data_IF_213940064710
#
_entry.id   IF_213940064710
#
_cell.length_a   1.000
_cell.length_b   1.000
_cell.length_c   1.000
_cell.angle_alpha   90.00
_cell.angle_beta   90.00
_cell.angle_gamma   90.00
#
_symmetry.space_group_name_H-M   'P 1'
#
loop_
_entity.id
_entity.type
_entity.pdbx_description
1 polymer ?
#
# COMPACT_ATOMS: atom_id res chain seq x y z
N UNK A 1 -9.20 -21.58 0.86
CA UNK A 1 -10.33 -20.33 0.61
C UNK A 1 -10.03 -19.45 0.42
N UNK A 2 -10.22 -18.60 -0.70
CA UNK A 2 -10.20 -17.21 -0.69
C UNK A 2 -10.75 -16.73 0.41
N UNK A 3 -10.50 -15.84 1.48
CA UNK A 3 -11.45 -14.88 2.26
C UNK A 3 -11.27 -13.88 2.38
N UNK A 4 -11.83 -12.67 2.45
CA UNK A 4 -11.88 -11.15 2.85
C UNK A 4 -10.52 -11.21 4.01
N UNK A 5 -10.48 -10.45 4.32
CA UNK A 5 -8.84 -10.45 5.06
C UNK A 5 -9.65 -9.63 6.27
N UNK A 6 -10.59 -10.46 7.69
CA UNK A 6 -11.20 -10.33 8.59
C UNK A 6 -10.41 -9.95 9.44
N UNK A 7 -8.94 -9.40 10.11
CA UNK A 7 -7.99 -9.42 11.28
C UNK A 7 -7.82 -7.87 11.06
N UNK A 8 -7.75 -7.40 11.75
CA UNK A 8 -6.83 -5.92 12.14
C UNK A 8 -5.68 -6.23 11.85
N UNK A 9 -4.84 -7.32 12.47
CA UNK A 9 -3.46 -7.63 12.34
C UNK A 9 -2.99 -8.13 11.26
N UNK A 10 -3.76 -9.16 10.49
CA UNK A 10 -3.65 -9.32 9.25
C UNK A 10 -3.15 -8.69 8.54
N UNK A 11 -4.61 -7.71 8.36
CA UNK A 11 -4.53 -6.76 7.19
C UNK A 11 -3.41 -5.75 7.54
N UNK A 12 -3.13 -5.45 8.49
CA UNK A 12 -1.98 -4.48 9.03
C UNK A 12 -0.65 -4.91 8.40
N UNK A 13 0.07 -6.46 8.42
CA UNK A 13 0.89 -7.27 8.27
C UNK A 13 0.77 -7.34 6.78
N UNK A 14 0.10 -7.66 6.34
CA UNK A 14 -0.25 -7.21 4.91
C UNK A 14 0.17 -6.98 4.15
N UNK A 15 0.00 -5.02 4.55
CA UNK A 15 0.10 -4.38 4.04
C UNK A 15 1.37 -3.53 4.30
N UNK A 16 1.86 -4.04 5.33
CA UNK A 16 3.35 -3.60 5.59
C UNK A 16 4.68 -4.66 4.87
N UNK A 17 4.18 -5.37 4.41
CA UNK A 17 4.65 -6.91 3.79
C UNK A 17 4.77 -6.04 2.38
N UNK A 18 3.38 -5.49 1.87
CA UNK A 18 2.86 -4.79 0.57
C UNK A 18 4.15 -3.71 0.41
N UNK A 19 4.08 -3.16 1.59
CA UNK A 19 5.11 -1.68 1.43
C UNK A 19 6.62 -1.71 1.49
N UNK A 20 6.45 -2.76 2.10
CA UNK A 20 8.23 -3.59 1.99
C UNK A 20 8.60 -4.07 0.69
N UNK A 21 7.80 -4.92 -0.11
CA UNK A 21 8.08 -5.44 -1.37
C UNK A 21 8.14 -4.30 -2.84
N UNK A 22 7.09 -3.39 -2.39
CA UNK A 22 7.37 -2.15 -3.28
C UNK A 22 7.97 -0.28 -2.24
N UNK A 23 9.48 -0.32 -2.14
CA UNK A 23 9.99 0.06 -1.09
C UNK A 23 9.62 1.82 -1.59
N UNK A 24 8.92 2.57 -1.36
CA UNK A 24 8.74 4.15 -1.08
C UNK A 24 10.29 4.87 -1.00
N UNK A 25 10.20 6.30 -2.14
CA UNK A 25 11.49 6.64 -2.11
C UNK A 25 11.92 7.28 -0.58
N UNK A 26 10.76 7.73 0.05
CA UNK A 26 11.03 8.46 1.28
C UNK A 26 9.60 7.84 1.71
N UNK A 27 9.99 6.93 3.58
CA UNK A 27 9.09 6.86 4.14
C UNK A 27 9.72 7.20 5.62
N UNK A 28 8.31 8.05 6.19
CA UNK A 28 8.28 8.63 7.41
C UNK A 28 7.94 7.83 8.41
N UNK A 29 7.92 7.63 9.65
CA UNK A 29 7.02 6.97 10.76
C UNK A 29 6.62 7.60 12.05
N UNK A 30 5.69 7.81 12.18
CA UNK A 30 4.83 8.39 13.22
C UNK A 30 3.73 7.68 14.06
N UNK A 31 4.80 6.79 15.11
CA UNK A 31 4.17 6.11 15.49
C UNK A 31 3.73 4.50 15.04
N UNK A 32 2.88 4.15 14.68
CA UNK A 32 2.11 3.09 13.84
C UNK A 32 1.95 3.44 12.41
N UNK A 33 1.98 4.97 12.51
CA UNK A 33 1.79 4.96 10.81
C UNK A 33 3.05 5.36 10.18
N UNK A 34 2.73 5.01 8.36
CA UNK A 34 3.24 5.27 7.71
C UNK A 34 3.15 5.71 6.29
N UNK A 35 4.11 6.91 6.57
CA UNK A 35 4.13 8.29 5.48
C UNK A 35 4.79 8.07 4.52
N UNK A 36 4.24 7.63 3.01
CA UNK A 36 5.26 7.00 1.86
C UNK A 36 5.16 8.01 1.13
N UNK A 37 6.27 8.48 0.26
CA UNK A 37 6.27 9.18 -0.98
C UNK A 37 7.43 8.62 -1.74
N UNK A 38 6.74 8.09 -3.26
CA UNK A 38 7.30 7.86 -4.18
C UNK A 38 7.18 8.76 -5.43
N UNK A 39 7.66 9.80 -6.16
CA UNK A 39 7.12 10.78 -6.96
C UNK A 39 7.31 9.85 -8.38
N UNK A 40 6.27 9.64 -9.10
CA UNK A 40 6.16 8.37 -10.55
C UNK A 40 6.03 7.50 -10.07
N UNK A 41 5.88 6.78 -9.50
CA UNK A 41 5.49 5.27 -9.18
C UNK A 41 4.05 5.47 -8.86
N UNK A 42 2.87 4.18 -9.09
CA UNK A 42 1.97 4.04 -9.15
C UNK A 42 1.40 4.49 -7.58
N UNK A 43 -0.19 4.77 -7.77
CA UNK A 43 -0.61 5.64 -6.47
C UNK A 43 -0.51 5.51 -5.04
N UNK A 44 -0.73 4.16 -4.76
CA UNK A 44 -0.32 3.43 -3.61
C UNK A 44 0.54 2.97 -2.99
N UNK A 45 1.84 3.45 -3.17
CA UNK A 45 3.52 4.01 -3.33
C UNK A 45 3.44 5.32 -2.74
N UNK A 46 2.70 6.50 -2.22
CA UNK A 46 2.51 7.47 -2.00
C UNK A 46 1.21 8.02 -1.14
N UNK A 47 1.19 6.88 -0.30
CA UNK A 47 -0.24 7.00 0.63
C UNK A 47 0.54 6.81 1.90
N UNK A 48 -0.59 7.32 2.86
CA UNK A 48 -0.34 7.14 4.64
C UNK A 48 -0.95 5.50 4.50
N UNK A 49 -0.21 4.74 5.47
CA UNK A 49 -0.78 3.31 5.99
C UNK A 49 -1.07 3.47 7.42
N UNK A 50 -2.36 4.43 8.01
CA UNK A 50 -2.71 4.72 9.17
C UNK A 50 -3.07 3.28 10.31
N UNK A 51 -1.72 2.72 10.91
CA UNK A 51 -1.90 1.85 11.60
C UNK A 51 -2.04 1.55 12.80
N UNK A 52 -3.15 0.96 13.44
CA UNK A 52 -3.10 0.70 14.41
C UNK A 52 -3.94 2.49 15.40
N UNK A 53 -4.51 2.01 16.81
CA UNK A 53 -5.59 3.22 17.33
C UNK A 53 -4.55 4.29 17.82
N UNK A 54 -4.86 5.39 17.83
CA UNK A 54 -4.82 6.80 18.54
C UNK A 54 -5.59 7.34 19.35
N UNK A 55 -5.73 7.45 20.47
CA UNK A 55 -6.79 8.27 21.00
C UNK A 55 -6.64 9.71 20.73
N UNK A 56 -8.09 10.44 20.68
CA UNK A 56 -8.64 11.80 19.40
C UNK A 56 -7.67 12.81 19.77
N UNK A 57 -7.23 13.36 20.41
CA UNK A 57 -6.06 13.97 20.51
C UNK A 57 -4.76 13.86 19.67
N UNK A 58 -4.14 12.40 19.82
CA UNK A 58 -3.27 12.07 19.20
C UNK A 58 -3.71 11.84 17.44
N UNK A 59 -4.63 11.38 17.59
CA UNK A 59 -5.16 11.35 16.06
C UNK A 59 -5.10 12.63 15.07
N UNK A 60 -5.58 13.80 15.70
CA UNK A 60 -5.64 15.31 15.10
C UNK A 60 -4.10 15.22 14.84
N UNK A 61 -3.37 15.38 15.54
CA UNK A 61 -1.69 15.58 15.24
C UNK A 61 -1.57 14.94 14.57
N UNK A 62 -1.20 13.40 14.47
CA UNK A 62 -1.22 12.30 13.48
C UNK A 62 -1.89 12.72 11.73
N UNK A 63 -2.87 13.33 11.88
CA UNK A 63 -3.62 13.82 10.57
C UNK A 63 -3.10 15.27 9.96
N UNK A 64 -2.53 15.83 11.17
CA UNK A 64 -1.79 17.20 10.53
C UNK A 64 -0.84 16.81 10.13
N UNK A 65 0.61 16.18 11.39
CA UNK A 65 1.45 15.88 10.92
C UNK A 65 2.30 15.49 9.41
N UNK A 66 1.22 14.12 8.76
CA UNK A 66 0.47 13.36 7.73
C UNK A 66 0.53 14.88 6.27
N UNK A 67 -0.70 15.28 6.62
CA UNK A 67 -0.92 16.85 5.55
C UNK A 67 0.36 17.32 5.44
N UNK A 68 1.46 17.80 6.63
CA UNK A 68 2.69 18.61 6.45
C UNK A 68 3.88 17.89 5.81
N UNK A 69 3.77 16.59 6.22
CA UNK A 69 5.00 15.53 5.37
C UNK A 69 4.40 15.83 3.36
N UNK A 70 3.40 15.63 3.08
CA UNK A 70 2.61 15.55 2.24
C UNK A 70 2.84 17.19 1.00
N UNK A 71 2.52 18.00 2.06
CA UNK A 71 3.06 19.33 1.84
C UNK A 71 3.98 19.66 1.23
N UNK A 72 5.06 19.51 1.61
CA UNK A 72 6.25 19.33 1.56
C UNK A 72 7.05 19.22 0.06
N UNK A 73 5.76 17.95 -0.39
CA UNK A 73 5.97 17.63 -1.59
C UNK A 73 5.04 17.79 -2.60
N UNK A 74 4.57 19.37 -2.49
CA UNK A 74 3.44 19.91 -2.99
C UNK A 74 2.20 19.39 -3.80
N UNK A 75 1.47 18.16 -2.28
CA UNK A 75 0.77 17.35 -2.81
C UNK A 75 -0.30 16.86 -1.66
N UNK A 76 -1.74 17.03 -1.75
CA UNK A 76 -2.13 16.52 -0.61
C UNK A 76 -2.23 15.15 -0.29
N UNK A 77 -2.44 14.79 0.98
CA UNK A 77 -2.04 13.58 1.68
C UNK A 77 -3.31 12.52 1.04
N UNK A 78 -2.64 11.71 0.90
CA UNK A 78 -3.71 10.08 0.64
C UNK A 78 -3.51 9.61 1.41
N UNK A 79 -4.55 8.91 2.04
CA UNK A 79 -5.20 7.62 3.26
C UNK A 79 -5.51 6.07 2.86
N UNK A 80 -4.73 5.35 2.89
CA UNK A 80 -5.06 3.85 2.96
C UNK A 80 -5.92 3.50 4.24
N UNK A 81 -6.99 3.54 4.19
CA UNK A 81 -7.79 3.11 4.75
C UNK A 81 -8.42 1.36 5.40
N UNK A 82 -8.20 0.54 5.91
CA UNK A 82 -8.65 -0.44 6.02
C UNK A 82 -9.65 -0.42 7.56
N UNK A 83 -10.65 -1.25 7.32
CA UNK A 83 -11.41 -1.19 8.17
C UNK A 83 -10.72 -2.53 9.10
N UNK A 84 -10.59 -1.36 10.61
CA UNK A 84 -10.21 -2.29 11.31
C UNK A 84 -8.66 -1.91 11.78
N UNK A 85 -7.68 -1.95 11.05
CA UNK A 85 -6.76 -1.69 11.13
C UNK A 85 -6.32 0.04 11.51
N UNK A 86 -7.10 0.76 11.05
CA UNK A 86 -7.18 2.14 11.34
C UNK A 86 -8.12 2.56 12.64
N UNK A 87 -7.62 3.93 13.35
CA UNK A 87 -8.38 4.18 14.30
C UNK A 87 -10.11 4.66 13.77
N UNK A 88 -11.14 4.34 14.53
CA UNK A 88 -12.46 3.85 14.07
C UNK A 88 -12.90 5.34 13.81
N UNK A 89 -12.39 6.71 14.73
CA UNK A 89 -12.82 8.16 14.45
C UNK A 89 -11.86 8.61 12.88
N UNK A 90 -11.03 7.67 12.48
CA UNK A 90 -10.51 8.34 11.51
C UNK A 90 -10.92 9.18 10.21
N UNK A 91 -12.22 8.24 9.66
CA UNK A 91 -12.44 8.36 8.46
C UNK A 91 -13.60 9.64 8.88
N UNK A 92 -14.56 9.64 9.72
CA UNK A 92 -15.37 11.33 10.26
C UNK A 92 -14.31 12.14 10.06
N UNK A 93 -13.13 12.13 10.51
CA UNK A 93 -11.62 13.41 11.01
C UNK A 93 -11.77 13.70 9.56
N UNK A 94 -11.20 12.34 8.72
CA UNK A 94 -11.09 12.96 7.27
C UNK A 94 -12.17 13.36 6.20
N UNK A 95 -12.91 13.12 6.84
CA UNK A 95 -14.55 14.06 6.02
C UNK A 95 -14.48 15.14 6.68
N UNK A 96 -14.50 15.32 7.56
CA UNK A 96 -14.82 17.02 8.18
C UNK A 96 -13.96 17.54 7.86
N UNK A 97 -12.27 17.28 7.29
CA UNK A 97 -11.25 17.98 6.86
C UNK A 97 -11.34 17.54 5.17
N UNK A 98 -12.77 17.46 4.81
CA UNK A 98 -13.04 17.33 3.55
C UNK A 98 -12.61 16.57 2.20
N UNK A 99 -12.20 15.19 2.76
CA UNK A 99 -11.81 14.02 2.10
C UNK A 99 -12.71 13.19 1.62
N UNK A 100 -12.64 13.01 0.53
CA UNK A 100 -13.25 12.03 0.14
C UNK A 100 -12.92 10.51 -0.12
N UNK A 101 -13.67 9.71 -0.55
CA UNK A 101 -13.44 8.05 -0.91
C UNK A 101 -12.88 8.59 -2.38
N UNK A 102 -11.95 7.44 -2.74
CA UNK A 102 -11.39 6.94 -3.72
C UNK A 102 -10.56 6.07 -3.77
N UNK A 103 -10.86 5.41 -5.08
CA UNK A 103 -10.89 4.25 -5.44
C UNK A 103 -10.91 2.58 -4.46
N UNK A 104 -11.94 2.47 -4.32
CA UNK A 104 -12.33 1.10 -3.42
C UNK A 104 -11.70 0.61 -3.85
N UNK A 105 -10.89 -0.47 -3.09
CA UNK A 105 -9.92 -2.19 -3.01
C UNK A 105 -10.59 -2.67 -2.24
N UNK A 106 -10.07 -4.50 -2.42
CA UNK A 106 -10.60 -5.64 -1.93
C UNK A 106 -9.30 -6.40 -1.04
N UNK A 107 -9.04 -6.37 -0.20
CA UNK A 107 -7.66 -7.10 0.22
C UNK A 107 -8.62 -8.74 0.95
N UNK A 108 -8.02 -9.59 0.26
CA UNK A 108 -8.08 -10.74 0.30
C UNK A 108 -7.22 -11.44 0.29
N UNK A 109 -6.89 -12.93 1.17
CA UNK A 109 -6.15 -13.28 1.80
C UNK A 109 -6.22 -15.22 1.73
N UNK A 110 -5.31 -16.03 1.77
CA UNK A 110 -5.54 -17.36 1.73
C UNK A 110 -4.64 -17.63 2.41
N UNK A 111 -4.70 -18.78 3.39
CA UNK A 111 -3.84 -19.57 3.97
C UNK A 111 -2.77 -20.60 2.68
N UNK A 112 -1.57 -20.55 2.75
CA UNK A 112 -0.83 -21.00 2.22
C UNK A 112 -1.08 -22.59 1.64
N UNK A 113 -1.31 -22.96 3.07
CA UNK A 113 -1.48 -24.79 2.90
C UNK A 113 -3.28 -25.07 2.24
N UNK A 114 -4.28 -24.11 2.14
CA UNK A 114 -5.40 -23.99 1.55
C UNK A 114 -5.10 -23.88 -0.33
N UNK A 115 -3.90 -23.16 -0.81
CA UNK A 115 -3.80 -22.71 -1.85
C UNK A 115 -3.19 -24.10 -2.40
N UNK A 116 -2.28 -24.79 -1.70
CA UNK A 116 -1.59 -25.66 -2.13
C UNK A 116 -1.86 -26.81 -2.40
N UNK A 117 -3.22 -27.08 -1.35
CA UNK A 117 -4.33 -28.25 -1.98
C UNK A 117 -5.23 -28.32 -3.06
N UNK A 118 -5.15 -26.89 -3.60
CA UNK A 118 -5.36 -26.81 -4.69
C UNK A 118 -5.15 -26.80 -6.02
N UNK A 119 -4.02 -27.12 -5.61
CA UNK A 119 -2.98 -26.44 -7.39
C UNK A 119 -2.82 -27.59 -7.96
N UNK A 120 -3.57 -27.26 -9.23
CA UNK A 120 -3.32 -28.01 -10.70
C UNK A 120 -2.27 -28.15 -11.53
N UNK A 121 -1.46 -29.03 -11.48
CA UNK A 121 -0.02 -29.24 -12.13
C UNK A 121 -0.82 -28.60 -13.98
N UNK A 122 -0.35 -26.99 -14.51
CA UNK A 122 -0.53 -26.96 -15.08
C UNK A 122 0.06 -26.89 -16.46
N UNK A 123 1.41 -27.76 -16.53
CA UNK A 123 2.14 -27.99 -17.29
C UNK A 123 3.21 -27.10 -17.51
N UNK A 124 3.26 -25.45 -17.77
CA UNK A 124 3.75 -24.26 -17.52
C UNK A 124 4.99 -24.33 -16.73
N UNK A 125 6.46 -24.29 -17.85
CA UNK A 125 7.29 -24.14 -17.48
C UNK A 125 7.46 -22.48 -16.71
N UNK A 126 8.15 -22.87 -15.19
CA UNK A 126 8.08 -21.53 -14.61
C UNK A 126 9.42 -21.35 -14.33
N UNK A 127 9.64 -20.03 -14.32
CA UNK A 127 11.14 -19.86 -13.62
C UNK A 127 11.27 -18.97 -13.00
N UNK A 128 11.76 -18.83 -11.45
CA UNK A 128 12.24 -18.09 -10.43
C UNK A 128 13.34 -17.43 -10.85
N UNK A 129 13.17 -16.22 -10.87
CA UNK A 129 14.70 -14.72 -10.74
C UNK A 129 14.07 -14.04 -9.42
N UNK A 130 15.81 -13.60 -8.75
CA UNK A 130 15.90 -12.91 -7.73
C UNK A 130 16.01 -11.32 -7.92
N UNK A 131 15.73 -10.75 -9.16
CA UNK A 131 15.39 -9.47 -9.20
C UNK A 131 14.60 -9.27 -10.71
N UNK A 132 13.92 -8.40 -10.84
CA UNK A 132 13.04 -8.66 -12.17
C UNK A 132 13.78 -8.25 -13.49
N UNK A 133 13.66 -9.08 -14.22
CA UNK A 133 13.83 -9.19 -15.73
C UNK A 133 13.13 -7.65 -16.43
N UNK A 134 13.69 -7.21 -17.45
CA UNK A 134 13.13 -6.25 -18.52
C UNK A 134 12.03 -7.15 -18.91
N UNK A 135 11.77 -8.14 -19.86
CA UNK A 135 10.88 -8.64 -20.04
C UNK A 135 10.12 -8.83 -19.03
N UNK A 136 10.01 -9.25 -17.81
CA UNK A 136 8.77 -9.20 -16.73
C UNK A 136 8.54 -7.93 -16.55
N UNK A 137 8.98 -7.14 -16.33
CA UNK A 137 8.64 -5.51 -16.13
C UNK A 137 8.22 -4.31 -17.14
N UNK A 138 8.35 -5.30 -18.66
CA UNK A 138 7.37 -4.80 -19.71
C UNK A 138 5.86 -5.37 -19.72
N UNK A 139 5.60 -6.28 -18.99
CA UNK A 139 4.45 -7.18 -19.06
C UNK A 139 3.69 -6.36 -17.43
N UNK A 140 4.28 -6.21 -16.55
CA UNK A 140 3.90 -5.78 -15.43
C UNK A 140 3.57 -4.20 -15.65
N UNK A 141 4.49 -3.26 -16.92
CA UNK A 141 4.04 -2.38 -16.81
C UNK A 141 2.91 -1.89 -17.78
N UNK A 142 2.48 -2.83 -18.90
CA UNK A 142 1.55 -2.74 -20.10
C UNK A 142 0.11 -2.90 -19.16
N UNK A 143 0.09 -3.24 -17.91
CA UNK A 143 -1.31 -3.53 -17.22
C UNK A 143 -1.19 -2.07 -15.92
N UNK A 144 -0.21 -1.72 -15.43
CA UNK A 144 -0.03 -1.00 -14.08
C UNK A 144 0.50 0.34 -14.42
N UNK A 145 1.03 0.44 -15.74
CA UNK A 145 1.96 1.69 -16.09
C UNK A 145 0.83 2.52 -16.57
N UNK A 146 0.91 3.99 -15.84
CA UNK A 146 -0.60 4.94 -16.36
C UNK A 146 0.34 5.65 -17.82
N UNK A 147 0.67 5.37 -18.73
CA UNK A 147 1.66 5.73 -19.57
C UNK A 147 2.91 6.54 -19.90
N UNK A 148 2.82 6.66 -19.11
CA UNK A 148 4.25 7.78 -18.29
C UNK A 148 5.33 7.12 -18.43
N UNK A 149 6.34 8.15 -18.11
CA UNK A 149 7.74 7.49 -17.35
C UNK A 149 7.97 6.37 -16.84
N UNK A 150 8.71 5.55 -17.29
CA UNK A 150 8.51 3.89 -16.56
C UNK A 150 9.71 3.74 -15.41
N UNK A 151 10.93 5.03 -15.69
CA UNK A 151 11.75 4.67 -14.79
C UNK A 151 11.45 4.78 -13.61
N UNK A 152 10.61 5.87 -12.74
CA UNK A 152 10.24 5.71 -11.38
C UNK A 152 10.12 4.11 -10.73
N UNK A 153 8.73 3.70 -11.50
CA UNK A 153 8.50 2.23 -11.20
C UNK A 153 9.56 0.63 -11.28
N UNK A 154 11.05 1.18 -12.15
CA UNK A 154 11.64 0.14 -12.67
C UNK A 154 13.03 0.63 -11.43
N UNK A 155 13.19 2.41 -10.68
CA UNK A 155 13.76 1.92 -9.54
C UNK A 155 12.96 1.57 -8.36
N UNK A 156 11.97 1.72 -8.42
CA UNK A 156 11.27 1.57 -7.00
C UNK A 156 11.71 -0.33 -6.45
N UNK A 157 11.09 -1.02 -7.66
CA UNK A 157 11.57 -2.30 -7.85
C UNK A 157 13.16 -2.86 -7.52
N UNK A 158 13.84 -1.71 -8.03
CA UNK A 158 15.46 -2.31 -7.60
C UNK A 158 16.00 -1.89 -6.14
N UNK A 159 15.02 -0.98 -5.23
CA UNK A 159 15.47 -0.69 -4.43
C UNK A 159 15.07 -1.86 -2.87
N UNK A 160 14.26 -3.15 -3.81
CA UNK A 160 13.84 -4.42 -2.85
C UNK A 160 14.60 -5.22 -2.68
#
# INVERSE_FOLDING_TARGET
>A
MWCPVTGPETARRLQERVARALPAEHVERLGGWWLRHAPGASWWTSTVLPHGVLGDDRLMRAVSAAEGFYAGFGRAATFQITPGACPVELDALLAERGYYRHTPMSLWAAAVDDVRAQVRTSGARTQLVESPTAGWFDVWHAVHGAGGDRRPEWQMLARG
#
